data_IF_567685864715
#
_entry.id   IF_567685864715
#
_cell.length_a   1.000
_cell.length_b   1.000
_cell.length_c   1.000
_cell.angle_alpha   90.00
_cell.angle_beta   90.00
_cell.angle_gamma   90.00
#
_symmetry.space_group_name_H-M   'P 1'
#
loop_
_entity.id
_entity.type
_entity.pdbx_description
1 polymer ?
#
# COMPACT_ATOMS: atom_id res chain seq x y z
N UNK A 1 26.01 -79.41 6.16
CA UNK A 1 26.34 -78.07 6.15
C UNK A 1 25.26 -77.04 6.20
N UNK A 2 25.94 -76.59 7.84
CA UNK A 2 25.46 -74.92 8.35
C UNK A 2 25.41 -74.06 7.51
N UNK A 3 24.32 -73.24 6.79
CA UNK A 3 24.40 -72.22 6.56
C UNK A 3 23.83 -70.81 7.86
N UNK A 4 25.07 -70.29 8.81
CA UNK A 4 24.57 -69.63 9.73
C UNK A 4 24.11 -68.12 8.65
N UNK A 5 23.01 -67.83 8.64
CA UNK A 5 22.43 -66.55 8.36
C UNK A 5 22.73 -65.48 9.36
N UNK A 6 23.09 -64.38 9.20
CA UNK A 6 23.89 -63.17 10.02
C UNK A 6 22.92 -62.19 9.59
N UNK A 7 21.50 -61.99 10.95
CA UNK A 7 21.15 -61.20 10.69
C UNK A 7 21.86 -59.32 11.25
N UNK A 8 21.76 -58.60 9.58
CA UNK A 8 22.22 -57.08 10.12
C UNK A 8 21.36 -56.46 10.76
N UNK A 9 20.89 -56.12 11.91
CA UNK A 9 19.91 -55.32 12.25
C UNK A 9 20.24 -53.98 12.23
N UNK A 10 19.41 -53.67 10.87
CA UNK A 10 19.49 -52.25 10.24
C UNK A 10 18.76 -51.14 11.62
N UNK A 11 19.86 -50.59 12.67
CA UNK A 11 19.27 -49.47 13.44
C UNK A 11 18.48 -48.21 12.10
N UNK A 12 17.44 -48.28 12.31
CA UNK A 12 16.63 -47.16 11.96
C UNK A 12 17.04 -45.81 12.55
N UNK A 13 17.60 -45.07 12.37
CA UNK A 13 17.96 -43.55 12.88
C UNK A 13 16.97 -42.96 13.21
N UNK A 14 16.38 -43.29 14.67
CA UNK A 14 15.36 -41.61 15.07
C UNK A 14 15.76 -40.77 13.90
N UNK A 15 14.35 -40.21 13.28
CA UNK A 15 13.71 -38.82 13.08
C UNK A 15 14.70 -37.67 14.09
N UNK A 16 15.97 -36.96 13.71
CA UNK A 16 16.79 -35.98 13.84
C UNK A 16 15.21 -34.94 14.21
N UNK A 17 15.67 -34.53 15.46
CA UNK A 17 14.88 -33.22 16.25
C UNK A 17 13.98 -32.47 14.97
N UNK A 18 12.42 -32.27 14.44
CA UNK A 18 12.12 -30.97 14.07
C UNK A 18 13.00 -29.93 14.46
N UNK A 19 13.04 -29.58 12.76
CA UNK A 19 14.39 -28.44 12.47
C UNK A 19 13.11 -27.38 13.27
N UNK A 20 13.39 -26.65 14.50
CA UNK A 20 12.39 -25.75 15.14
C UNK A 20 12.30 -25.08 13.78
N UNK A 21 11.03 -24.61 13.47
CA UNK A 21 10.66 -23.32 12.30
C UNK A 21 11.30 -21.91 12.61
N UNK A 22 12.04 -21.30 12.26
CA UNK A 22 12.57 -20.10 12.47
C UNK A 22 11.64 -19.13 12.71
N UNK A 23 11.43 -18.21 13.80
CA UNK A 23 10.55 -17.37 14.56
C UNK A 23 10.54 -16.32 13.00
N UNK A 24 9.08 -15.91 12.66
CA UNK A 24 8.71 -15.34 11.83
C UNK A 24 9.73 -14.05 11.92
N UNK A 25 9.78 -13.28 13.01
CA UNK A 25 10.27 -11.81 13.56
C UNK A 25 11.60 -12.20 12.84
N UNK A 26 12.33 -13.03 13.31
CA UNK A 26 13.70 -13.64 12.78
C UNK A 26 13.84 -13.29 11.23
N UNK A 27 13.23 -14.22 10.78
CA UNK A 27 13.03 -13.82 9.15
C UNK A 27 12.68 -12.55 8.46
N UNK A 28 11.67 -11.54 9.30
CA UNK A 28 11.49 -10.70 8.84
C UNK A 28 12.69 -9.57 8.60
N UNK A 29 13.59 -9.53 10.09
CA UNK A 29 14.43 -8.71 10.34
C UNK A 29 15.68 -9.21 9.34
N UNK A 30 15.81 -10.93 9.14
CA UNK A 30 16.83 -10.99 7.51
C UNK A 30 16.20 -10.46 6.26
N UNK A 31 15.21 -10.27 6.01
CA UNK A 31 14.67 -9.68 4.79
C UNK A 31 14.97 -7.95 4.76
N UNK A 32 14.64 -7.49 5.99
CA UNK A 32 14.96 -5.74 6.39
C UNK A 32 16.32 -5.36 6.23
N UNK A 33 17.21 -6.28 6.00
CA UNK A 33 18.44 -6.16 6.20
C UNK A 33 19.41 -6.17 4.70
N UNK A 34 18.27 -6.08 3.90
CA UNK A 34 18.79 -6.38 2.47
C UNK A 34 18.96 -4.77 2.19
N UNK A 35 20.68 -4.32 2.05
CA UNK A 35 20.97 -3.11 1.11
C UNK A 35 20.35 -2.56 0.04
N UNK A 36 20.75 -1.04 -0.43
CA UNK A 36 20.13 -0.87 -1.44
C UNK A 36 21.07 -1.41 -2.92
N UNK A 37 22.08 -2.48 -2.20
CA UNK A 37 23.27 -2.65 -3.61
C UNK A 37 22.87 -3.83 -3.82
N UNK A 38 21.75 -4.58 -3.04
CA UNK A 38 21.25 -5.80 -3.19
C UNK A 38 22.12 -6.71 -2.38
N UNK A 39 22.67 -6.85 -1.39
CA UNK A 39 24.12 -7.47 -0.20
C UNK A 39 22.67 -7.89 0.40
N UNK A 40 23.00 -9.00 0.90
CA UNK A 40 22.03 -10.28 1.71
C UNK A 40 20.87 -10.60 1.00
N UNK A 41 20.85 -10.49 -0.32
CA UNK A 41 19.78 -10.89 -1.34
C UNK A 41 19.63 -12.73 -0.95
N UNK A 42 20.49 -13.30 -0.43
CA UNK A 42 20.50 -14.71 -0.80
C UNK A 42 19.99 -15.28 0.61
N UNK A 43 20.46 -14.87 1.47
CA UNK A 43 20.01 -14.83 3.09
C UNK A 43 18.38 -14.21 3.10
N UNK A 44 17.58 -12.93 2.81
CA UNK A 44 17.04 -13.11 2.11
C UNK A 44 15.98 -13.58 1.41
N UNK A 45 16.62 -14.18 0.09
CA UNK A 45 15.90 -15.47 -0.41
C UNK A 45 15.78 -16.43 0.31
N UNK A 46 16.64 -17.24 0.74
CA UNK A 46 15.87 -18.25 2.60
C UNK A 46 14.78 -17.60 3.28
N UNK A 47 15.29 -16.53 3.38
CA UNK A 47 14.00 -16.24 4.64
C UNK A 47 13.21 -15.74 3.88
N UNK A 48 12.57 -15.64 3.29
CA UNK A 48 11.34 -15.71 2.44
C UNK A 48 10.99 -16.61 1.72
N UNK A 49 11.72 -17.75 2.03
CA UNK A 49 10.90 -18.85 1.68
C UNK A 49 10.62 -19.92 2.48
N UNK A 50 11.59 -19.72 3.73
CA UNK A 50 10.68 -19.87 4.69
C UNK A 50 9.73 -19.27 5.57
N UNK A 51 9.53 -18.11 5.57
CA UNK A 51 8.49 -17.10 5.95
C UNK A 51 7.23 -17.56 5.32
N UNK A 52 7.34 -17.99 4.00
CA UNK A 52 6.25 -18.06 3.17
C UNK A 52 5.49 -19.53 3.43
N UNK A 53 5.79 -20.44 4.18
CA UNK A 53 5.46 -21.38 4.85
C UNK A 53 4.84 -20.87 6.33
N UNK A 54 4.66 -19.73 6.76
CA UNK A 54 3.80 -19.74 7.99
C UNK A 54 2.36 -19.46 8.06
N UNK A 55 2.06 -19.63 8.92
CA UNK A 55 0.18 -19.57 8.93
C UNK A 55 0.02 -17.83 8.78
N UNK A 56 -1.21 -17.79 8.36
CA UNK A 56 -1.84 -16.52 8.04
C UNK A 56 -1.98 -15.40 9.14
N UNK A 57 -1.80 -15.77 10.31
CA UNK A 57 -1.88 -14.46 11.55
C UNK A 57 -0.78 -14.15 11.55
N UNK A 58 0.30 -14.72 10.90
CA UNK A 58 1.99 -13.86 10.78
C UNK A 58 1.60 -12.22 9.61
N UNK A 59 0.25 -12.35 8.57
CA UNK A 59 0.26 -11.58 7.86
C UNK A 59 0.52 -9.88 8.21
N UNK A 60 -0.24 -9.59 9.57
CA UNK A 60 -0.11 -8.49 10.10
C UNK A 60 1.12 -8.23 10.60
N UNK A 61 2.32 -8.80 11.06
CA UNK A 61 3.42 -8.75 11.32
C UNK A 61 4.13 -8.49 9.97
N UNK A 62 3.81 -9.23 9.24
CA UNK A 62 4.75 -8.81 7.62
C UNK A 62 4.61 -7.69 7.49
N UNK A 63 3.26 -7.00 7.04
CA UNK A 63 2.70 -5.89 6.80
C UNK A 63 2.53 -4.63 7.96
N UNK A 64 3.20 -5.07 8.96
CA UNK A 64 3.89 -3.88 9.97
C UNK A 64 5.29 -3.87 9.72
N UNK A 65 6.14 -4.70 9.29
CA UNK A 65 7.38 -4.42 8.80
C UNK A 65 7.89 -3.60 7.19
N UNK A 66 7.03 -3.40 6.76
CA UNK A 66 6.74 -2.64 5.32
C UNK A 66 7.53 -0.80 5.65
N UNK A 67 7.19 -0.41 6.85
CA UNK A 67 7.47 1.03 7.38
C UNK A 67 8.79 1.40 7.39
N UNK A 68 10.04 -0.17 7.87
CA UNK A 68 11.83 -0.05 8.13
C UNK A 68 12.01 -0.55 6.96
N UNK A 69 11.01 -0.77 5.75
CA UNK A 69 11.69 -1.96 4.86
C UNK A 69 11.98 -0.55 3.56
N UNK A 70 13.31 -0.89 3.09
CA UNK A 70 14.03 -0.40 2.28
C UNK A 70 13.18 -0.80 0.63
N UNK A 71 13.17 -0.63 -0.48
CA UNK A 71 11.83 -0.88 -1.75
C UNK A 71 12.47 -2.29 -2.00
N UNK A 72 13.33 -2.79 -1.80
CA UNK A 72 14.15 -4.43 -2.30
C UNK A 72 13.35 -5.08 -1.15
N UNK A 73 13.62 -4.76 0.24
CA UNK A 73 12.98 -5.40 1.21
C UNK A 73 11.79 -5.78 1.07
N UNK A 74 11.22 -4.46 0.77
CA UNK A 74 9.49 -3.89 0.60
C UNK A 74 8.97 -5.18 -0.22
N UNK A 75 9.89 -5.69 -1.81
CA UNK A 75 9.32 -6.50 -2.50
C UNK A 75 9.04 -7.89 -2.38
N UNK A 76 10.25 -8.57 -0.95
CA UNK A 76 10.56 -9.55 -0.52
C UNK A 76 8.99 -10.36 0.38
N UNK A 77 8.77 -8.62 1.33
CA UNK A 77 7.75 -9.02 2.18
C UNK A 77 6.39 -9.40 1.46
N UNK A 78 6.68 -8.16 0.01
CA UNK A 78 5.08 -8.43 -0.39
C UNK A 78 4.81 -9.82 -1.25
N UNK A 79 6.36 -10.40 -1.52
CA UNK A 79 6.06 -11.59 -2.23
C UNK A 79 5.46 -12.72 -1.31
N UNK A 80 6.11 -12.45 0.20
CA UNK A 80 5.70 -13.64 1.36
C UNK A 80 4.31 -13.67 1.71
N UNK A 81 3.73 -12.49 1.62
CA UNK A 81 2.35 -11.62 2.15
C UNK A 81 1.33 -12.23 0.99
N UNK A 82 1.97 -12.30 -0.12
CA UNK A 82 0.98 -12.90 -1.48
C UNK A 82 0.98 -14.50 -1.35
N UNK A 83 2.15 -14.85 -0.94
CA UNK A 83 2.68 -16.38 -0.90
C UNK A 83 1.55 -16.81 0.18
N UNK A 84 1.75 -16.15 1.40
CA UNK A 84 0.97 -16.58 2.67
C UNK A 84 -0.46 -16.75 2.29
N UNK A 85 -0.79 -15.74 1.77
CA UNK A 85 -2.74 -15.73 1.36
C UNK A 85 -3.19 -16.15 0.05
N UNK A 86 -2.15 -16.31 -0.89
CA UNK A 86 -2.78 -17.57 -2.07
C UNK A 86 -2.68 -18.84 -1.41
N UNK A 87 -1.96 -19.26 -0.50
CA UNK A 87 -1.93 -20.49 0.09
C UNK A 87 -3.08 -20.87 1.02
N UNK A 88 -3.57 -19.75 1.58
CA UNK A 88 -4.62 -19.79 2.72
C UNK A 88 -6.02 -19.96 1.95
N UNK A 89 -5.83 -19.10 0.78
CA UNK A 89 -6.85 -18.94 0.18
C UNK A 89 -7.44 -20.33 -0.71
N UNK A 90 -6.31 -20.50 -1.60
CA UNK A 90 -5.93 -22.14 -2.18
C UNK A 90 -6.88 -23.12 -1.42
N UNK A 91 -6.08 -23.18 0.08
CA UNK A 91 -6.61 -24.02 1.12
C UNK A 91 -7.26 -24.00 1.86
N UNK A 92 -8.45 -22.68 1.69
CA UNK A 92 -9.89 -22.84 2.37
C UNK A 92 -9.47 -22.37 3.88
N UNK A 93 -8.10 -22.24 4.17
CA UNK A 93 -7.80 -21.41 5.28
C UNK A 93 -8.53 -20.34 5.83
N UNK A 94 -8.98 -19.81 6.87
CA UNK A 94 -9.23 -18.66 7.32
C UNK A 94 -8.02 -17.91 7.38
N UNK A 95 -8.28 -16.16 6.85
CA UNK A 95 -7.58 -14.85 7.01
C UNK A 95 -7.55 -14.66 8.19
N UNK A 96 -6.82 -13.71 8.76
CA UNK A 96 -7.07 -13.04 10.16
C UNK A 96 -7.95 -11.77 9.94
N UNK A 97 -9.41 -10.89 8.98
CA UNK A 97 -9.85 -10.41 8.93
C UNK A 97 -9.84 -9.19 9.80
N UNK A 98 -10.36 -9.31 10.47
CA UNK A 98 -10.07 -8.48 11.60
C UNK A 98 -9.16 -7.42 12.03
N UNK A 99 -7.92 -8.14 11.96
CA UNK A 99 -6.49 -7.66 12.26
C UNK A 99 -6.32 -6.91 10.88
N UNK A 100 -6.48 -7.53 9.45
CA UNK A 100 -6.19 -6.99 8.48
C UNK A 100 -7.45 -5.59 8.21
N UNK A 101 -8.56 -5.71 8.70
CA UNK A 101 -9.51 -4.17 8.39
C UNK A 101 -8.91 -3.43 9.11
N UNK A 102 -8.90 -3.54 10.59
CA UNK A 102 -7.86 -3.39 11.23
C UNK A 102 -6.33 -2.49 11.06
N UNK A 103 -5.50 -2.71 10.31
CA UNK A 103 -4.47 -2.87 9.77
C UNK A 103 -4.78 -1.72 8.71
N UNK A 104 -5.59 -1.86 7.68
CA UNK A 104 -6.33 -0.95 6.96
C UNK A 104 -6.69 0.15 7.35
N UNK A 105 -7.46 0.36 7.85
CA UNK A 105 -7.92 1.63 8.80
C UNK A 105 -6.86 2.46 9.55
N UNK A 106 -5.94 1.30 10.05
CA UNK A 106 -5.12 2.62 10.96
C UNK A 106 -3.81 3.69 9.68
N UNK A 107 -4.15 4.67 9.40
CA UNK A 107 -3.64 5.57 8.61
C UNK A 107 -1.85 5.73 9.12
N UNK A 108 -1.66 5.78 9.85
CA UNK A 108 0.01 5.51 10.32
C UNK A 108 0.80 4.25 10.00
N UNK A 109 0.18 3.26 9.02
CA UNK A 109 0.78 2.02 8.90
C UNK A 109 0.69 2.43 7.52
N UNK A 110 2.21 1.89 6.69
CA UNK A 110 2.64 2.13 5.20
C UNK A 110 1.47 1.67 4.06
N UNK A 111 1.36 2.96 3.51
CA UNK A 111 0.45 2.61 2.59
C UNK A 111 0.33 2.01 1.57
N UNK A 112 1.30 1.17 1.18
CA UNK A 112 1.50 0.35 0.45
C UNK A 112 1.33 -1.24 1.37
N UNK A 113 1.95 -1.56 2.52
CA UNK A 113 1.44 -2.30 2.79
C UNK A 113 -0.34 -2.31 3.42
N UNK A 114 -1.29 -1.39 3.66
CA UNK A 114 -1.97 -1.01 4.06
C UNK A 114 -3.08 -1.47 2.39
N UNK A 115 -2.73 -0.74 1.51
CA UNK A 115 -3.04 -1.35 -0.05
C UNK A 115 -2.84 -2.92 -0.18
N UNK A 116 -2.01 -3.32 -0.26
CA UNK A 116 -1.69 -4.94 0.01
C UNK A 116 -2.94 -6.12 0.70
N UNK A 117 -2.87 -5.16 2.20
CA UNK A 117 -3.55 -5.91 3.40
C UNK A 117 -5.34 -6.19 2.63
N UNK A 118 -5.96 -4.69 1.66
CA UNK A 118 -6.95 -4.57 1.30
C UNK A 118 -7.13 -5.44 -0.49
N UNK A 119 -6.08 -5.52 -0.74
CA UNK A 119 -6.37 -6.48 -2.01
C UNK A 119 -6.46 -7.83 -1.35
N UNK A 120 -5.76 -8.01 -1.20
CA UNK A 120 -5.94 -9.83 -0.42
C UNK A 120 -7.48 -9.92 0.34
N UNK A 121 -8.02 -8.66 1.19
CA UNK A 121 -9.43 -9.09 1.73
C UNK A 121 -10.65 -8.85 0.64
N UNK A 122 -10.13 -7.94 -0.65
CA UNK A 122 -11.05 -8.12 -1.42
C UNK A 122 -11.40 -9.36 -2.24
N UNK A 123 -10.29 -9.97 -2.32
CA UNK A 123 -10.43 -11.45 -2.96
C UNK A 123 -11.75 -12.59 -2.31
N UNK A 124 -11.65 -12.06 -0.59
CA UNK A 124 -12.39 -12.91 -0.16
C UNK A 124 -13.65 -12.56 0.88
N UNK A 125 -13.66 -11.04 0.58
CA UNK A 125 -14.46 -10.13 0.89
C UNK A 125 -15.29 -9.18 -0.26
N UNK A 126 -15.98 -9.53 -0.87
CA UNK A 126 -16.64 -8.62 -1.81
C UNK A 126 -17.05 -7.08 -1.63
N UNK A 127 -17.83 -7.60 -0.18
CA UNK A 127 -18.44 -6.04 0.47
C UNK A 127 -17.16 -4.97 1.13
N UNK A 128 -16.08 -5.36 1.29
CA UNK A 128 -15.21 -4.65 1.96
C UNK A 128 -14.90 -3.03 0.70
N UNK A 129 -14.88 -3.21 -0.03
CA UNK A 129 -14.36 -1.89 -0.48
C UNK A 129 -15.87 -0.50 -0.45
N UNK A 130 -16.89 -1.26 -0.26
CA UNK A 130 -18.16 -0.46 0.10
C UNK A 130 -18.24 0.14 1.11
N UNK A 131 -17.58 -0.73 2.38
CA UNK A 131 -17.40 -0.35 3.85
C UNK A 131 -16.21 0.25 4.04
N UNK A 132 -14.80 -0.07 3.41
CA UNK A 132 -13.73 1.20 3.71
C UNK A 132 -13.52 2.22 2.73
N UNK A 133 -13.50 2.16 1.35
CA UNK A 133 -13.48 2.97 0.34
C UNK A 133 -14.14 4.52 0.71
N UNK A 134 -15.67 4.64 1.35
CA UNK A 134 -16.09 5.99 1.65
C UNK A 134 -15.49 6.73 2.92
N UNK A 135 -14.73 6.18 3.64
CA UNK A 135 -14.03 6.54 4.60
C UNK A 135 -12.84 7.49 3.86
N UNK A 136 -12.17 7.05 2.66
CA UNK A 136 -10.90 7.15 2.53
C UNK A 136 -10.24 8.65 1.65
N UNK A 137 -11.62 9.14 1.42
CA UNK A 137 -11.81 10.55 0.69
C UNK A 137 -10.10 11.23 0.87
N UNK A 138 -9.83 12.07 2.09
CA UNK A 138 -9.10 11.86 2.85
C UNK A 138 -7.71 11.66 3.35
N UNK A 139 -7.75 10.40 2.71
CA UNK A 139 -6.72 9.21 3.06
C UNK A 139 -4.62 9.53 2.88
N UNK A 140 -3.88 9.08 3.14
CA UNK A 140 -2.83 9.78 3.33
C UNK A 140 -2.24 9.21 1.96
N UNK A 141 -3.36 7.85 1.83
CA UNK A 141 -2.42 6.97 0.66
C UNK A 141 -3.32 7.41 -0.73
N UNK A 142 -2.22 7.85 -1.86
CA UNK A 142 -2.98 8.25 -3.25
C UNK A 142 -3.82 7.32 -3.69
N UNK A 143 -3.91 6.21 -3.08
CA UNK A 143 -4.43 5.03 -4.12
C UNK A 143 -5.81 4.90 -3.60
N UNK A 144 -6.04 4.83 -2.28
CA UNK A 144 -7.14 4.78 -1.44
C UNK A 144 -7.82 6.31 -1.60
N UNK A 145 -7.33 7.22 -1.90
CA UNK A 145 -8.03 8.71 -2.03
C UNK A 145 -8.89 8.39 -3.27
N UNK A 146 -7.92 8.20 -4.42
CA UNK A 146 -8.48 8.04 -5.78
C UNK A 146 -9.56 6.83 -6.31
N UNK A 147 -9.52 5.86 -5.62
CA UNK A 147 -10.71 5.41 -5.50
C UNK A 147 -11.97 5.72 -4.82
N UNK A 148 -11.65 6.45 -3.58
CA UNK A 148 -12.75 7.09 -2.82
C UNK A 148 -13.66 8.00 -3.83
N UNK A 149 -12.55 8.99 -4.68
CA UNK A 149 -13.18 9.76 -5.47
C UNK A 149 -14.13 9.16 -6.65
N UNK A 150 -13.50 8.51 -7.14
CA UNK A 150 -14.04 7.26 -8.06
C UNK A 150 -14.86 7.03 -8.18
N UNK A 151 -15.16 6.69 -6.80
CA UNK A 151 -16.68 5.90 -6.40
C UNK A 151 -17.60 7.47 -6.39
N UNK A 152 -17.20 8.57 -5.78
CA UNK A 152 -18.42 9.33 -5.74
C UNK A 152 -18.31 9.72 -7.19
N UNK A 153 -17.48 9.55 -8.19
CA UNK A 153 -17.88 10.02 -9.15
C UNK A 153 -19.05 9.87 -9.94
N UNK A 154 -18.71 8.24 -9.95
CA UNK A 154 -19.47 6.96 -10.40
C UNK A 154 -21.33 7.47 -9.50
N UNK A 155 -21.58 8.00 -8.62
CA UNK A 155 -22.66 8.00 -7.90
C UNK A 155 -23.02 9.42 -8.40
N UNK A 156 -22.16 10.94 -8.71
CA UNK A 156 -22.24 11.89 -8.87
C UNK A 156 -23.15 11.44 -10.64
N UNK A 157 -22.65 10.97 -11.45
CA UNK A 157 -23.10 10.50 -12.89
C UNK A 157 -24.00 10.13 -12.93
N UNK A 158 -24.33 8.81 -11.79
CA UNK A 158 -25.84 8.44 -11.73
C UNK A 158 -26.94 9.52 -11.67
N UNK A 159 -26.96 10.03 -10.30
CA UNK A 159 -27.72 11.08 -9.61
C UNK A 159 -28.08 12.27 -11.17
N UNK A 160 -26.78 13.16 -11.91
CA UNK A 160 -27.21 13.56 -13.15
C UNK A 160 -27.63 12.97 -14.58
N UNK A 161 -27.82 11.93 -14.22
CA UNK A 161 -28.67 10.97 -15.04
C UNK A 161 -30.16 11.12 -14.61
N UNK A 162 -30.25 10.85 -13.23
CA UNK A 162 -31.62 10.97 -13.11
C UNK A 162 -31.53 12.17 -13.39
N UNK A 163 -31.68 13.08 -13.53
CA UNK A 163 -31.84 14.82 -13.27
C UNK A 163 -32.14 15.07 -11.73
N UNK A 164 -31.14 14.42 -10.82
CA UNK A 164 -31.14 15.06 -9.43
C UNK A 164 -29.52 15.88 -9.43
N UNK A 165 -29.78 16.93 -9.87
CA UNK A 165 -29.04 18.13 -10.32
C UNK A 165 -28.05 18.70 -8.78
N UNK A 166 -28.59 18.79 -7.73
CA UNK A 166 -28.34 19.54 -6.89
C UNK A 166 -27.52 18.37 -6.04
N UNK A 167 -28.00 17.24 -5.97
CA UNK A 167 -27.60 15.70 -5.12
C UNK A 167 -26.00 15.65 -5.79
N UNK A 168 -26.42 15.63 -7.16
CA UNK A 168 -24.83 15.32 -8.44
C UNK A 168 -24.06 16.46 -7.90
N UNK A 169 -24.24 17.55 -7.94
CA UNK A 169 -23.26 19.29 -7.72
C UNK A 169 -22.95 18.71 -6.36
N UNK A 170 -23.21 18.41 -5.05
CA UNK A 170 -23.03 18.08 -3.99
C UNK A 170 -22.01 16.63 -3.69
N UNK A 171 -22.43 15.88 -4.26
CA UNK A 171 -21.24 14.63 -4.56
C UNK A 171 -20.08 15.02 -5.32
N UNK A 172 -19.83 16.06 -6.53
CA UNK A 172 -18.79 16.42 -6.91
C UNK A 172 -18.43 17.32 -6.64
N UNK A 173 -18.69 18.19 -5.49
CA UNK A 173 -18.26 19.56 -5.07
C UNK A 173 -17.31 18.43 -3.79
N UNK A 174 -17.91 17.04 -2.93
CA UNK A 174 -17.57 16.33 -1.87
C UNK A 174 -16.07 15.35 -3.07
N UNK A 175 -16.13 14.96 -3.66
CA UNK A 175 -14.87 14.59 -4.65
C UNK A 175 -14.29 15.05 -4.99
N UNK A 176 -13.95 16.60 -5.50
CA UNK A 176 -13.34 17.61 -5.57
C UNK A 176 -12.15 17.85 -4.12
N UNK A 177 -12.76 17.53 -2.77
CA UNK A 177 -11.67 17.55 -1.73
C UNK A 177 -10.88 16.56 -1.55
N UNK A 178 -10.82 15.62 -2.39
CA UNK A 178 -9.88 14.17 -2.50
C UNK A 178 -9.15 14.81 -3.62
N UNK A 179 -9.96 14.66 -4.71
CA UNK A 179 -8.97 14.61 -6.10
C UNK A 179 -7.78 15.38 -6.25
N UNK A 180 -6.74 14.45 -6.61
CA UNK A 180 -5.51 15.13 -6.71
C UNK A 180 -5.03 14.36 -8.39
N UNK A 181 -5.49 13.85 -8.84
CA UNK A 181 -5.13 13.12 -9.96
C UNK A 181 -5.93 14.51 -10.92
N UNK A 182 -5.42 14.66 -12.39
CA UNK A 182 -5.33 15.26 -13.34
C UNK A 182 -6.84 14.81 -13.90
N UNK A 183 -6.76 13.34 -14.32
CA UNK A 183 -7.97 12.67 -15.12
C UNK A 183 -9.38 12.86 -14.22
N UNK A 184 -9.16 12.81 -12.67
CA UNK A 184 -10.22 12.96 -11.89
C UNK A 184 -10.89 13.92 -11.52
N UNK A 185 -9.59 15.71 -11.44
CA UNK A 185 -10.12 17.02 -11.44
C UNK A 185 -11.05 17.15 -12.75
N UNK A 186 -10.24 17.09 -13.60
CA UNK A 186 -11.21 16.99 -15.16
C UNK A 186 -12.60 16.86 -15.15
N UNK A 187 -12.55 15.39 -14.65
CA UNK A 187 -14.06 14.75 -14.42
C UNK A 187 -15.18 15.43 -13.62
N UNK A 188 -14.99 15.85 -12.59
CA UNK A 188 -15.09 16.36 -11.57
C UNK A 188 -15.65 18.06 -12.23
N UNK A 189 -14.51 18.87 -12.41
CA UNK A 189 -14.61 20.17 -12.34
C UNK A 189 -15.42 20.61 -14.23
N UNK A 190 -15.53 19.95 -15.07
CA UNK A 190 -16.40 19.59 -16.43
C UNK A 190 -18.02 19.85 -16.19
N UNK A 191 -18.43 18.75 -15.35
CA UNK A 191 -19.54 18.77 -14.92
C UNK A 191 -20.27 19.90 -13.85
N UNK A 192 -19.54 20.28 -12.94
CA UNK A 192 -19.82 21.67 -12.17
C UNK A 192 -19.44 22.61 -12.71
N UNK A 193 -18.75 23.07 -13.62
CA UNK A 193 -19.50 24.48 -14.81
C UNK A 193 -20.27 24.43 -15.37
N UNK A 194 -20.57 23.07 -16.38
CA UNK A 194 -21.66 23.11 -17.36
C UNK A 194 -22.97 23.08 -15.72
N UNK A 195 -22.74 23.23 -14.99
CA UNK A 195 -23.88 23.35 -13.61
C UNK A 195 -24.29 24.71 -13.42
N UNK A 196 -23.08 25.70 -13.76
CA UNK A 196 -23.32 27.26 -13.99
C UNK A 196 -22.06 27.46 -12.47
N UNK A 197 -20.98 26.65 -11.85
CA UNK A 197 -20.15 26.40 -10.53
C UNK A 197 -18.77 27.19 -11.65
N UNK A 198 -18.31 28.11 -10.52
CA UNK A 198 -17.15 28.70 -10.55
C UNK A 198 -16.22 28.00 -9.96
N UNK A 199 -15.06 27.44 -10.25
CA UNK A 199 -13.88 26.41 -9.69
C UNK A 199 -12.38 26.98 -9.76
N UNK A 200 -12.17 27.44 -9.01
CA UNK A 200 -10.74 28.54 -9.33
C UNK A 200 -9.67 27.60 -8.42
N UNK A 201 -8.90 26.37 -9.43
CA UNK A 201 -8.06 25.03 -9.63
C UNK A 201 -6.66 26.09 -8.88
N UNK A 202 -6.34 26.97 -9.08
CA UNK A 202 -5.36 27.40 -8.40
C UNK A 202 -5.48 27.55 -6.87
N UNK A 203 -6.46 28.39 -6.47
CA UNK A 203 -6.89 28.69 -5.21
C UNK A 203 -7.02 27.49 -4.32
N UNK A 204 -8.14 26.11 -5.09
CA UNK A 204 -8.66 24.80 -4.64
C UNK A 204 -6.99 23.95 -3.77
N UNK A 205 -5.82 24.70 -4.78
CA UNK A 205 -5.06 23.31 -4.42
C UNK A 205 -3.71 24.32 -4.03
N UNK A 206 -4.29 25.44 -3.60
CA UNK A 206 -3.30 26.45 -2.72
C UNK A 206 -1.81 26.94 -3.54
N UNK A 207 -2.38 26.87 -5.08
CA UNK A 207 -0.77 27.10 -5.83
C UNK A 207 -1.01 28.90 -5.50
N UNK A 208 0.29 29.30 -5.11
CA UNK A 208 0.82 30.80 -5.20
C UNK A 208 0.56 31.28 -6.94
N UNK A 209 -0.28 32.37 -6.81
CA UNK A 209 -0.44 32.88 -8.07
C UNK A 209 -0.09 34.10 -7.85
N UNK A 210 0.24 34.64 -7.18
CA UNK A 210 1.26 36.39 -7.26
C UNK A 210 2.42 36.17 -6.44
N UNK A 211 3.31 36.62 -7.52
CA UNK A 211 4.63 36.84 -7.12
C UNK A 211 5.16 38.50 -7.12
N UNK A 212 5.62 38.68 -6.06
CA UNK A 212 6.93 39.83 -6.22
C UNK A 212 8.23 39.27 -6.30
N UNK A 213 8.44 40.36 -7.74
CA UNK A 213 9.80 39.77 -8.54
C UNK A 213 10.70 40.90 -8.18
N UNK A 214 11.57 41.12 -7.16
CA UNK A 214 12.98 41.81 -6.91
C UNK A 214 14.18 41.32 -7.42
N UNK A 215 14.38 42.68 -7.98
CA UNK A 215 15.90 42.72 -9.50
C UNK A 215 15.84 43.87 -10.56
N UNK A 216 16.48 44.36 -11.13
CA UNK A 216 17.78 43.04 -11.12
C UNK A 216 18.72 43.40 -10.26
N UNK A 217 19.58 42.05 -9.95
CA UNK A 217 20.50 42.15 -9.00
C UNK A 217 22.21 41.98 -9.91
N UNK A 218 22.99 42.76 -8.89
CA UNK A 218 24.47 42.66 -9.91
C UNK A 218 25.12 40.75 -9.81
N UNK A 219 25.50 40.47 -10.94
CA UNK A 219 25.55 38.82 -10.40
C UNK A 219 27.22 38.92 -11.30
N UNK A 220 27.77 40.55 -11.67
CA UNK A 220 28.61 40.19 -12.31
C UNK A 220 29.99 39.36 -11.51
N UNK A 221 30.70 38.54 -12.43
CA UNK A 221 31.61 37.53 -11.99
C UNK A 221 31.15 36.47 -10.95
N UNK A 222 29.66 36.35 -11.38
CA UNK A 222 28.94 35.32 -10.22
C UNK A 222 28.96 35.46 -8.67
N UNK A 223 28.83 36.96 -8.33
CA UNK A 223 29.02 37.00 -7.34
C UNK A 223 27.68 37.33 -6.41
N UNK A 224 26.59 37.15 -7.09
CA UNK A 224 25.32 37.51 -6.60
C UNK A 224 24.65 35.98 -5.40
N UNK A 225 25.27 35.27 -5.68
CA UNK A 225 24.79 33.56 -5.08
C UNK A 225 25.87 34.21 -4.00
N UNK A 226 26.77 34.83 -3.12
CA UNK A 226 27.62 34.91 -2.28
C UNK A 226 26.62 36.24 -1.37
N UNK A 227 25.80 37.19 -1.92
CA UNK A 227 25.21 38.41 -1.04
C UNK A 227 24.26 38.11 -0.82
N UNK A 228 23.37 38.45 0.63
CA UNK A 228 22.86 38.61 1.27
C UNK A 228 21.89 39.73 0.45
N UNK A 229 21.15 39.99 -0.21
CA UNK A 229 20.11 41.10 0.07
C UNK A 229 19.18 41.47 0.47
N UNK A 230 19.31 42.55 1.45
CA UNK A 230 18.01 42.63 1.85
C UNK A 230 16.95 43.13 1.51
N UNK A 231 15.50 42.83 1.81
CA UNK A 231 14.11 43.18 1.33
C UNK A 231 13.98 44.87 1.44
#
# INVERSE_FOLDING_TARGET
WCWVQSQRTAHAAAPTASARAADPATLIKTIQSIDKKARGSIEAGHALAALANAEPAVLVTILAAFSDANPLAANYLRSAVETIADRAISGKKALPRKPLEAFIENRKNDPRARRLAFDILQVVDRTITDRLIPGMLTDPSPEFRRDAVARLLVLAAQLQRERQQDLARTLYKRALRGATDNDQVKAIVDPLRKMGEQINLPEHFGFLTDWHIIGPFDNVGRKGFAVVYQP
#
